data_IF_429030173032
#
_entry.id   IF_429030173032
#
_cell.length_a   1.000
_cell.length_b   1.000
_cell.length_c   1.000
_cell.angle_alpha   90.00
_cell.angle_beta   90.00
_cell.angle_gamma   90.00
#
_symmetry.space_group_name_H-M   'P 1'
#
loop_
_entity.id
_entity.type
_entity.pdbx_description
1 polymer ?
#
# COMPACT_ATOMS: atom_id res chain seq x y z
N UNK A 1 -16.81 -17.70 -21.80
CA UNK A 1 -17.66 -16.21 -21.91
C UNK A 1 -15.90 -15.53 -22.56
N UNK A 2 -15.59 -15.19 -23.99
CA UNK A 2 -14.79 -14.69 -24.34
C UNK A 2 -15.34 -13.14 -23.92
N UNK A 3 -14.64 -12.34 -22.72
CA UNK A 3 -14.73 -10.62 -22.83
C UNK A 3 -14.09 -9.74 -23.78
N UNK A 4 -15.26 -9.07 -24.83
CA UNK A 4 -14.13 -8.78 -25.94
C UNK A 4 -13.82 -7.64 -25.66
N UNK A 5 -14.28 -7.04 -24.61
CA UNK A 5 -13.28 -5.47 -24.19
C UNK A 5 -13.42 -4.69 -22.54
N UNK A 6 -12.64 -5.51 -21.76
CA UNK A 6 -12.24 -5.67 -20.45
C UNK A 6 -12.29 -4.00 -20.09
N UNK A 7 -11.52 -3.08 -21.18
CA UNK A 7 -11.13 -1.77 -20.48
C UNK A 7 -12.63 -0.88 -20.96
N UNK A 8 -13.31 -1.52 -21.64
CA UNK A 8 -14.67 -0.42 -22.01
C UNK A 8 -15.33 -0.80 -20.57
N UNK A 9 -15.51 -2.34 -20.02
CA UNK A 9 -16.32 -2.72 -19.04
C UNK A 9 -15.38 -1.98 -18.10
N UNK A 10 -14.33 -1.40 -17.09
CA UNK A 10 -13.75 -1.16 -16.35
C UNK A 10 -14.42 0.09 -15.79
N UNK A 11 -14.91 1.43 -17.35
CA UNK A 11 -14.98 2.32 -17.25
C UNK A 11 -16.55 2.28 -16.12
N UNK A 12 -17.55 0.85 -16.37
CA UNK A 12 -19.05 1.32 -15.88
C UNK A 12 -18.99 1.65 -14.74
N UNK A 13 -20.29 2.12 -13.89
CA UNK A 13 -20.44 2.40 -12.74
C UNK A 13 -20.31 1.71 -12.02
N UNK A 14 -20.72 0.14 -11.90
CA UNK A 14 -20.28 -1.01 -10.56
C UNK A 14 -19.05 -1.18 -10.62
N UNK A 15 -18.12 -0.83 -11.83
CA UNK A 15 -16.33 -1.28 -11.36
C UNK A 15 -15.60 0.12 -11.05
N UNK A 16 -16.57 1.18 -10.51
CA UNK A 16 -15.92 2.95 -9.97
C UNK A 16 -15.04 2.27 -8.83
N UNK A 17 -15.58 1.81 -7.66
CA UNK A 17 -14.74 1.70 -6.35
C UNK A 17 -13.72 0.42 -6.37
N UNK A 18 -14.00 -0.45 -7.26
CA UNK A 18 -12.93 -1.58 -7.64
C UNK A 18 -11.18 -0.23 -8.36
N UNK A 19 -11.93 0.46 -9.53
CA UNK A 19 -11.41 1.47 -10.47
C UNK A 19 -10.54 2.34 -9.29
N UNK A 20 -11.36 2.77 -8.43
CA UNK A 20 -10.35 3.68 -7.23
C UNK A 20 -9.26 3.19 -6.41
N UNK A 21 -9.98 1.75 -6.04
CA UNK A 21 -8.83 1.29 -5.11
C UNK A 21 -7.61 0.57 -5.64
N UNK A 22 -7.92 0.29 -7.12
CA UNK A 22 -6.45 0.60 -7.99
C UNK A 22 -5.43 1.58 -8.16
N UNK A 23 -6.08 2.43 -8.33
CA UNK A 23 -5.53 4.26 -8.61
C UNK A 23 -4.99 4.44 -6.96
N UNK A 24 -5.92 4.33 -6.47
CA UNK A 24 -5.15 4.91 -4.76
C UNK A 24 -4.57 4.05 -3.64
N UNK A 25 -4.91 2.70 -4.34
CA UNK A 25 -3.71 1.94 -3.04
C UNK A 25 -2.54 2.30 -3.91
N UNK A 26 -1.72 2.21 -4.68
CA UNK A 26 -0.60 2.03 -5.44
C UNK A 26 -0.32 3.54 -5.61
N UNK A 27 -1.23 4.12 -5.47
CA UNK A 27 -0.99 5.76 -4.94
C UNK A 27 -0.73 6.31 -3.36
N UNK A 28 -0.66 5.86 -3.16
CA UNK A 28 -0.28 5.91 -1.30
C UNK A 28 0.50 5.30 -0.92
N UNK A 29 0.30 3.80 -1.63
CA UNK A 29 1.72 2.97 -1.62
C UNK A 29 3.08 3.83 -1.59
N UNK A 30 2.80 4.14 -2.95
CA UNK A 30 4.42 5.50 -3.07
C UNK A 30 4.65 6.77 -2.52
N UNK A 31 3.34 7.48 -1.83
CA UNK A 31 3.44 8.45 -1.51
C UNK A 31 3.89 8.18 0.47
N UNK A 32 3.98 6.90 0.37
CA UNK A 32 4.43 6.61 1.86
C UNK A 32 6.32 6.95 1.81
N UNK A 33 6.92 7.22 0.58
CA UNK A 33 8.47 7.47 0.51
C UNK A 33 9.42 6.01 0.48
N UNK A 34 8.28 5.13 0.41
CA UNK A 34 9.46 3.67 0.83
C UNK A 34 10.65 3.92 0.07
N UNK A 35 10.10 3.94 -1.57
CA UNK A 35 11.35 4.05 -2.88
C UNK A 35 13.08 4.92 -2.38
N UNK A 36 11.70 6.39 -1.53
CA UNK A 36 12.79 7.61 -1.36
C UNK A 36 13.64 6.49 -0.14
N UNK A 37 13.36 6.33 0.84
CA UNK A 37 13.65 5.44 1.97
C UNK A 37 14.60 5.08 2.14
N UNK A 38 14.22 4.05 1.02
CA UNK A 38 15.06 2.50 0.54
C UNK A 38 16.74 3.03 -0.36
N UNK A 39 16.58 4.28 -1.02
CA UNK A 39 17.91 5.16 -1.65
C UNK A 39 18.43 5.76 -0.45
N UNK A 40 17.95 6.52 0.17
CA UNK A 40 18.67 7.28 1.01
C UNK A 40 19.40 6.57 2.64
N UNK A 41 18.46 5.61 2.42
CA UNK A 41 19.41 4.80 4.05
C UNK A 41 21.00 4.07 3.50
N UNK A 42 21.06 3.86 2.37
CA UNK A 42 22.75 3.46 2.32
C UNK A 42 23.23 4.79 2.53
N UNK A 43 22.67 5.72 1.73
CA UNK A 43 23.56 7.77 1.52
C UNK A 43 23.76 7.68 3.20
N UNK A 44 22.92 7.60 3.68
CA UNK A 44 22.69 8.03 5.58
C UNK A 44 23.80 7.62 5.88
N UNK A 45 23.86 5.73 5.95
CA UNK A 45 24.85 5.16 6.57
C UNK A 45 26.29 5.23 6.04
N UNK A 46 26.47 5.73 5.16
CA UNK A 46 27.42 5.85 4.58
C UNK A 46 28.40 6.97 4.74
N UNK A 47 27.39 8.37 5.21
CA UNK A 47 27.49 9.56 5.83
C UNK A 47 27.59 9.01 6.96
N UNK A 48 27.29 8.73 7.79
CA UNK A 48 27.51 8.32 9.35
C UNK A 48 29.03 7.61 9.87
N UNK A 49 29.50 7.40 8.66
CA UNK A 49 31.14 6.73 8.84
C UNK A 49 31.30 4.99 9.53
N UNK A 50 30.05 4.27 9.85
CA UNK A 50 30.08 3.21 9.48
C UNK A 50 30.77 2.63 7.94
N UNK A 51 32.22 2.75 7.94
CA UNK A 51 32.94 2.17 7.64
C UNK A 51 32.43 1.08 6.53
N UNK A 52 32.71 0.65 4.84
CA UNK A 52 32.03 -0.12 4.15
C UNK A 52 31.72 -1.27 4.73
N UNK A 53 32.30 -2.15 5.69
CA UNK A 53 31.84 -3.58 6.45
C UNK A 53 30.06 -3.15 7.21
N UNK A 54 30.06 -2.00 8.23
CA UNK A 54 29.18 -1.41 8.76
C UNK A 54 27.59 -1.41 8.17
N UNK A 55 28.28 -0.62 6.74
CA UNK A 55 26.38 -0.20 6.25
C UNK A 55 26.22 -1.56 5.42
N UNK A 56 26.87 -2.84 5.28
CA UNK A 56 26.83 -3.99 4.78
C UNK A 56 26.16 -4.42 5.88
N UNK A 57 26.63 -4.54 6.90
CA UNK A 57 25.97 -5.02 8.26
C UNK A 57 24.78 -4.52 8.55
N UNK A 58 23.90 -3.32 8.59
CA UNK A 58 22.75 -2.55 8.55
C UNK A 58 22.30 -2.94 7.45
N UNK A 59 22.59 -3.21 6.04
CA UNK A 59 21.70 -3.47 4.82
C UNK A 59 21.57 -4.78 5.33
N UNK A 60 22.47 -5.83 5.94
CA UNK A 60 22.19 -7.14 5.95
C UNK A 60 21.18 -6.83 7.26
N UNK A 61 20.94 -6.75 8.24
CA UNK A 61 19.77 -6.27 9.33
C UNK A 61 18.61 -5.99 8.96
N UNK A 62 18.62 -4.69 7.84
CA UNK A 62 17.60 -4.26 7.43
C UNK A 62 16.49 -5.33 6.57
N UNK A 63 17.55 -5.92 5.63
CA UNK A 63 17.09 -7.56 4.47
C UNK A 63 16.14 -8.47 5.59
N UNK A 64 17.47 -8.81 6.58
CA UNK A 64 16.53 -9.76 7.98
C UNK A 64 15.29 -9.49 8.30
N UNK A 65 15.23 -7.90 8.93
CA UNK A 65 13.92 -7.36 9.59
C UNK A 65 12.65 -7.82 8.22
N UNK A 66 13.08 -7.31 7.20
CA UNK A 66 11.92 -7.33 5.89
C UNK A 66 11.44 -8.40 5.60
N UNK A 67 12.50 -9.36 5.92
CA UNK A 67 11.90 -11.38 5.27
C UNK A 67 10.98 -11.41 6.55
N UNK A 68 11.65 -11.46 7.89
CA UNK A 68 10.88 -11.12 8.74
C UNK A 68 9.44 -10.70 9.10
N UNK A 69 9.44 -9.25 8.92
CA UNK A 69 8.35 -8.49 8.68
C UNK A 69 7.50 -9.18 7.64
N UNK A 70 7.64 -9.74 6.83
CA UNK A 70 6.79 -9.92 5.59
C UNK A 70 6.77 -11.72 6.24
N UNK A 71 7.10 -12.47 6.40
CA UNK A 71 6.50 -13.71 7.37
C UNK A 71 5.42 -13.41 7.95
N UNK A 72 5.54 -12.19 9.39
CA UNK A 72 4.61 -11.53 10.55
C UNK A 72 3.32 -11.41 9.39
N UNK A 73 3.37 -10.20 8.21
CA UNK A 73 2.72 -10.49 7.45
C UNK A 73 1.63 -11.24 6.71
N UNK A 74 2.73 -12.31 6.51
CA UNK A 74 1.47 -14.00 5.77
C UNK A 74 1.13 -14.35 6.84
N UNK A 75 0.73 -14.51 7.97
CA UNK A 75 0.59 -14.94 8.98
C UNK A 75 -0.38 -13.94 9.30
N UNK A 76 -0.31 -12.78 9.98
CA UNK A 76 -1.04 -12.10 10.30
C UNK A 76 -2.66 -11.54 9.34
N UNK A 77 -2.31 -11.85 8.03
CA UNK A 77 -3.16 -11.11 6.57
C UNK A 77 -4.30 -12.42 7.24
N UNK A 78 -4.15 -13.46 7.47
CA UNK A 78 -5.17 -14.65 7.48
C UNK A 78 -5.71 -14.43 8.89
N UNK A 79 -4.85 -14.13 9.99
CA UNK A 79 -5.34 -14.22 11.68
C UNK A 79 -5.87 -12.85 11.61
N UNK A 80 -5.74 -11.50 11.49
CA UNK A 80 -6.31 -10.26 12.01
C UNK A 80 -7.02 -9.55 11.18
N UNK A 81 -6.83 -10.32 9.55
CA UNK A 81 -7.48 -9.33 8.73
C UNK A 81 -6.58 -8.32 7.90
N UNK A 82 -7.21 -7.65 6.70
CA UNK A 82 -6.47 -6.70 6.34
C UNK A 82 -6.18 -5.23 6.78
N UNK A 83 -7.52 -4.63 6.83
CA UNK A 83 -7.65 -3.50 7.39
C UNK A 83 -7.48 -3.57 8.97
N UNK A 84 -7.37 -4.27 9.76
CA UNK A 84 -6.02 -4.18 11.07
C UNK A 84 -5.09 -3.91 10.73
N UNK A 85 -3.98 -4.83 9.55
CA UNK A 85 -2.64 -4.66 9.28
C UNK A 85 -2.51 -3.16 8.79
N UNK A 86 -2.96 -2.93 8.10
CA UNK A 86 -2.89 -1.33 7.08
C UNK A 86 -2.92 -0.36 8.11
N UNK A 87 -3.67 -0.72 9.24
CA UNK A 87 -3.87 0.91 10.15
C UNK A 87 -2.64 0.26 11.41
N UNK A 88 -2.23 -0.92 11.76
CA UNK A 88 -1.20 -1.01 12.41
C UNK A 88 -0.21 -0.29 12.00
N UNK A 89 0.75 -0.60 11.04
CA UNK A 89 1.31 -0.03 9.96
C UNK A 89 1.27 0.90 9.92
N UNK A 90 0.39 1.32 8.91
CA UNK A 90 0.06 3.06 9.10
C UNK A 90 0.54 3.51 10.49
N UNK A 91 -0.44 3.40 12.11
CA UNK A 91 0.30 3.91 12.73
C UNK A 91 1.58 4.00 13.37
N UNK A 92 2.59 2.93 13.08
CA UNK A 92 3.73 2.47 13.66
C UNK A 92 4.83 3.21 12.33
N UNK A 93 3.78 3.54 11.23
CA UNK A 93 4.95 4.41 10.13
C UNK A 93 4.29 5.78 10.53
N UNK A 94 3.60 6.05 11.24
CA UNK A 94 3.58 8.06 11.46
C UNK A 94 4.27 7.96 12.67
N UNK A 95 3.97 6.74 13.87
CA UNK A 95 5.08 7.40 14.90
C UNK A 95 6.65 7.74 14.48
N UNK A 96 6.92 6.40 13.47
CA UNK A 96 8.54 6.69 13.27
C UNK A 96 8.69 7.95 12.67
N UNK A 97 7.66 8.61 11.37
CA UNK A 97 7.94 9.75 10.90
C UNK A 97 7.38 10.99 12.03
N UNK A 98 7.16 10.73 12.57
CA UNK A 98 6.49 12.06 13.65
C UNK A 98 7.91 12.26 14.59
N UNK A 99 8.40 11.21 15.03
CA UNK A 99 10.06 11.26 15.84
C UNK A 99 11.07 11.49 14.81
N UNK A 100 11.03 11.06 13.56
CA UNK A 100 12.23 11.99 12.54
C UNK A 100 12.01 12.75 12.52
N UNK A 101 10.88 13.18 12.19
CA UNK A 101 10.51 14.91 11.87
C UNK A 101 10.88 15.85 13.02
N UNK A 102 10.42 15.28 14.52
CA UNK A 102 10.73 15.92 15.44
C UNK A 102 12.51 15.98 15.77
N UNK A 103 12.95 14.63 15.70
CA UNK A 103 14.73 15.14 15.74
C UNK A 103 14.98 15.88 14.91
N UNK A 104 14.95 15.79 13.81
CA UNK A 104 15.37 16.67 12.39
C UNK A 104 15.13 18.13 12.66
N UNK A 105 13.76 18.94 13.13
CA UNK A 105 12.91 19.97 13.57
C UNK A 105 13.86 20.55 14.68
N UNK A 106 14.67 19.44 15.82
CA UNK A 106 14.97 20.13 16.90
C UNK A 106 16.44 20.68 16.83
N UNK A 107 16.68 19.86 15.60
CA UNK A 107 17.97 19.76 15.44
C UNK A 107 18.82 20.64 13.98
N UNK A 108 18.48 20.99 13.11
CA UNK A 108 18.21 22.09 11.64
C UNK A 108 17.48 23.77 12.24
N UNK A 109 16.44 23.06 12.84
CA UNK A 109 15.68 24.86 13.24
C UNK A 109 15.57 25.32 12.46
N UNK A 110 15.18 26.87 12.37
CA UNK A 110 14.30 27.75 11.83
C UNK A 110 15.82 28.17 10.87
N UNK A 111 16.95 27.99 11.19
CA UNK A 111 18.34 28.84 10.90
C UNK A 111 19.37 28.05 10.25
N UNK A 112 18.97 26.91 9.83
CA UNK A 112 19.73 26.52 8.59
C UNK A 112 21.51 25.98 8.78
N UNK A 113 22.01 26.06 10.11
CA UNK A 113 23.45 25.74 10.34
C UNK A 113 23.62 24.10 10.22
N UNK A 114 24.39 23.57 9.41
CA UNK A 114 24.43 22.03 9.00
C UNK A 114 26.11 22.20 10.46
N UNK A 115 25.70 21.76 11.57
CA UNK A 115 26.43 21.75 12.89
C UNK A 115 26.75 19.65 12.83
N UNK A 116 27.84 19.66 13.10
CA UNK A 116 28.52 18.25 12.85
C UNK A 116 27.42 17.35 13.43
N UNK A 117 26.69 16.63 12.66
CA UNK A 117 25.78 15.75 13.34
C UNK A 117 26.42 14.99 14.13
N UNK A 118 26.07 14.65 15.59
CA UNK A 118 26.45 14.04 16.47
C UNK A 118 26.01 12.28 16.47
N UNK A 119 27.30 11.54 15.85
CA UNK A 119 27.07 9.80 15.99
C UNK A 119 25.97 9.36 15.74
N UNK A 120 25.54 9.54 17.64
CA UNK A 120 24.26 9.07 18.28
C UNK A 120 23.20 9.42 17.57
N UNK A 121 23.13 10.47 17.05
CA UNK A 121 21.85 11.37 16.50
C UNK A 121 21.40 10.31 14.84
N UNK A 122 22.57 9.96 14.39
CA UNK A 122 22.61 9.76 13.14
C UNK A 122 21.78 8.13 13.38
N UNK A 123 22.44 7.55 14.21
CA UNK A 123 22.17 6.19 14.81
C UNK A 123 20.73 6.12 15.13
N UNK A 124 19.79 6.58 15.53
CA UNK A 124 18.72 7.07 15.98
C UNK A 124 17.51 7.18 14.93
N UNK A 125 18.30 7.91 14.04
CA UNK A 125 17.10 8.57 12.88
C UNK A 125 17.34 6.89 11.91
N UNK A 126 18.68 6.16 11.67
CA UNK A 126 18.60 4.78 11.03
C UNK A 126 17.51 3.79 11.76
N UNK A 127 17.90 4.18 13.42
CA UNK A 127 16.71 2.99 13.58
C UNK A 127 15.06 3.38 13.62
N UNK A 128 14.60 4.45 13.20
CA UNK A 128 13.54 5.12 13.35
C UNK A 128 13.36 4.56 11.87
N UNK A 129 14.10 4.50 10.57
CA UNK A 129 13.85 4.27 9.28
C UNK A 129 13.55 2.85 9.22
N UNK A 130 14.66 1.73 10.01
CA UNK A 130 14.16 0.70 10.04
C UNK A 130 13.56 -0.43 10.50
N UNK A 131 12.48 0.73 11.56
CA UNK A 131 11.16 0.50 12.24
C UNK A 131 10.21 0.88 11.52
N UNK A 132 10.41 1.47 10.33
CA UNK A 132 9.38 2.69 9.54
C UNK A 132 9.37 1.93 8.24
N UNK A 133 10.47 0.93 7.96
CA UNK A 133 10.40 0.05 6.74
C UNK A 133 10.05 -1.30 6.87
N UNK A 134 10.17 -1.96 8.08
CA UNK A 134 9.25 -2.88 9.33
C UNK A 134 7.93 -2.68 8.94
N UNK A 135 7.67 -1.98 9.85
CA UNK A 135 6.17 -1.14 9.60
C UNK A 135 5.22 -0.96 7.94
N UNK A 136 6.28 -0.94 7.20
CA UNK A 136 5.70 -0.86 5.77
C UNK A 136 5.79 -2.21 5.17
N UNK A 137 6.39 -2.87 5.39
CA UNK A 137 7.33 -4.34 4.54
C UNK A 137 6.14 -5.64 5.58
N UNK A 138 5.60 -5.37 6.57
CA UNK A 138 4.26 -6.11 6.79
C UNK A 138 2.67 -5.84 6.85
N UNK A 139 2.65 -4.42 6.12
CA UNK A 139 1.30 -3.99 6.12
C UNK A 139 1.40 -3.14 4.57
N UNK A 140 1.77 -2.17 3.95
CA UNK A 140 1.53 -1.59 2.67
C UNK A 140 2.26 -2.20 1.65
N UNK A 141 3.07 -3.07 1.86
CA UNK A 141 4.39 -3.55 1.09
C UNK A 141 3.13 -4.50 0.59
N UNK A 142 2.92 -6.11 1.39
CA UNK A 142 2.32 -7.08 0.42
C UNK A 142 1.15 -6.58 0.51
N UNK A 143 0.38 -5.96 1.41
CA UNK A 143 -1.57 -5.86 0.95
C UNK A 143 -1.61 -5.02 0.03
N UNK A 144 -0.50 -3.33 -0.46
CA UNK A 144 -1.10 -3.16 -1.59
C UNK A 144 -0.72 -3.75 -2.97
N UNK A 145 -0.44 -5.09 -3.03
CA UNK A 145 -0.42 -6.04 -3.70
C UNK A 145 -1.71 -6.96 -3.75
N UNK A 146 -1.68 -7.24 -2.41
CA UNK A 146 -2.83 -8.33 -2.14
C UNK A 146 -4.28 -8.02 -2.00
N UNK A 147 -4.21 -6.60 -1.62
CA UNK A 147 -5.94 -6.09 -1.64
C UNK A 147 -6.21 -5.79 -3.10
N UNK A 148 -5.64 -5.28 -4.03
CA UNK A 148 -6.41 -4.88 -5.40
C UNK A 148 -6.63 -6.18 -6.00
N UNK A 149 -5.95 -7.74 -5.95
CA UNK A 149 -5.36 -8.68 -6.30
C UNK A 149 -6.97 -9.31 -5.64
N UNK A 150 -7.61 -9.13 -4.50
CA UNK A 150 -8.64 -10.00 -3.96
C UNK A 150 -10.10 -8.89 -4.67
N UNK A 151 -9.71 -7.35 -4.75
CA UNK A 151 -10.97 -7.11 -4.51
C UNK A 151 -11.48 -7.10 -6.41
N UNK A 152 -10.22 -7.37 -7.42
CA UNK A 152 -10.85 -7.08 -8.63
C UNK A 152 -11.95 -8.89 -9.15
N UNK A 153 -13.03 -8.37 -9.56
CA UNK A 153 -13.55 -9.71 -10.45
C UNK A 153 -12.87 -10.00 -11.27
N UNK A 154 -13.35 -11.34 -11.36
CA UNK A 154 -12.37 -12.11 -12.47
C UNK A 154 -12.12 -11.92 -13.73
N UNK A 155 -13.12 -10.98 -14.43
CA UNK A 155 -13.11 -10.83 -15.38
C UNK A 155 -12.87 -9.21 -16.29
N UNK A 156 -12.37 -8.25 -14.99
CA UNK A 156 -11.36 -7.30 -14.99
C UNK A 156 -10.20 -7.17 -14.64
N UNK A 157 -10.06 -8.58 -13.95
CA UNK A 157 -8.68 -8.78 -13.23
C UNK A 157 -7.25 -7.99 -13.94
N UNK A 158 -6.85 -9.00 -14.97
CA UNK A 158 -6.08 -8.16 -15.44
C UNK A 158 -5.67 -6.86 -15.87
N UNK A 159 -6.82 -6.33 -16.70
CA UNK A 159 -6.88 -4.59 -16.66
C UNK A 159 -6.62 -4.11 -15.65
N UNK A 160 -7.38 -4.05 -14.54
CA UNK A 160 -7.50 -3.61 -13.64
C UNK A 160 -6.06 -3.77 -12.45
N UNK A 161 -5.33 -4.67 -12.70
CA UNK A 161 -4.14 -4.61 -11.59
C UNK A 161 -2.81 -3.94 -13.52
N UNK A 162 -2.65 -4.14 -15.00
CA UNK A 162 -2.35 -3.32 -15.46
C UNK A 162 -2.52 -1.85 -15.19
N UNK A 163 -3.24 -1.34 -14.62
CA UNK A 163 -3.60 -0.36 -14.15
C UNK A 163 -3.30 -0.04 -13.01
N UNK A 164 -3.14 -1.04 -11.94
CA UNK A 164 -2.54 -0.67 -10.29
C UNK A 164 -1.15 -0.79 -10.72
N UNK A 165 -0.30 -1.37 -11.62
CA UNK A 165 1.05 -1.40 -11.82
C UNK A 165 1.68 -0.14 -12.96
N UNK A 166 0.82 0.08 -13.53
CA UNK A 166 0.99 1.42 -14.28
C UNK A 166 0.73 2.75 -13.37
N UNK A 167 -0.41 2.52 -12.46
CA UNK A 167 0.41 3.57 -11.68
C UNK A 167 1.22 3.93 -10.63
N UNK A 168 1.64 2.98 -9.86
CA UNK A 168 2.14 2.33 -9.07
C UNK A 168 3.97 3.08 -9.91
N UNK A 169 4.14 2.44 -10.91
CA UNK A 169 5.76 2.86 -11.83
C UNK A 169 5.50 4.14 -12.12
N UNK A 170 4.49 4.69 -12.79
CA UNK A 170 4.33 6.12 -12.83
C UNK A 170 4.42 7.05 -11.51
N UNK A 171 4.04 6.68 -10.41
CA UNK A 171 4.51 7.79 -9.36
C UNK A 171 5.42 6.94 -8.43
N UNK A 172 6.09 6.01 -8.99
CA UNK A 172 7.23 5.44 -8.44
C UNK A 172 8.51 6.82 -9.28
N UNK A 173 8.13 7.04 -10.56
CA UNK A 173 8.99 8.20 -11.42
C UNK A 173 8.98 9.21 -10.70
N UNK A 174 7.77 9.88 -10.66
CA UNK A 174 7.32 10.97 -10.14
C UNK A 174 7.84 11.19 -8.78
N UNK A 175 7.81 10.63 -7.78
CA UNK A 175 8.07 10.28 -6.25
C UNK A 175 9.64 10.74 -6.53
N UNK A 176 10.15 9.77 -7.10
CA UNK A 176 11.93 9.71 -7.59
C UNK A 176 12.72 11.51 -8.17
N UNK A 177 11.42 11.62 -9.15
CA UNK A 177 11.93 12.85 -9.35
C UNK A 177 11.93 14.06 -8.65
N UNK A 178 10.95 14.36 -8.26
CA UNK A 178 10.38 15.51 -7.09
C UNK A 178 11.06 16.07 -5.74
N UNK A 179 11.81 14.32 -5.42
CA UNK A 179 12.09 14.11 -3.96
C UNK A 179 13.78 14.80 -3.74
N UNK A 180 14.52 14.59 -4.93
CA UNK A 180 15.47 15.36 -4.70
C UNK A 180 15.57 17.22 -4.65
N UNK A 181 14.76 17.41 -6.00
CA UNK A 181 14.61 18.84 -5.49
C UNK A 181 13.89 19.11 -4.13
N UNK A 182 12.55 18.55 -3.54
CA UNK A 182 12.04 18.66 -2.51
C UNK A 182 12.98 18.33 -1.25
N UNK A 183 14.51 17.70 -0.99
CA UNK A 183 15.00 17.27 -0.07
C UNK A 183 16.04 18.70 0.04
N UNK A 184 16.68 19.33 -1.30
CA UNK A 184 17.56 20.45 -1.23
C UNK A 184 16.73 21.68 -0.67
N UNK A 185 15.52 21.98 -1.05
CA UNK A 185 14.67 23.35 -0.67
C UNK A 185 14.00 22.78 0.29
N UNK A 186 13.23 22.04 0.44
CA UNK A 186 12.56 22.00 1.60
C UNK A 186 12.67 20.81 3.12
N UNK A 187 13.71 20.14 2.90
CA UNK A 187 14.75 19.61 4.45
C UNK A 187 13.59 19.45 5.36
N UNK A 188 13.13 20.05 6.53
CA UNK A 188 12.16 19.53 7.32
C UNK A 188 10.85 19.15 6.50
N UNK A 189 10.13 19.77 6.00
CA UNK A 189 9.02 19.67 5.45
C UNK A 189 8.52 18.81 4.37
N UNK A 190 9.84 18.18 4.47
CA UNK A 190 9.66 16.89 3.53
C UNK A 190 8.80 15.80 4.66
N UNK A 191 9.77 15.44 5.52
CA UNK A 191 8.96 14.74 6.25
C UNK A 191 7.49 14.97 7.26
N UNK A 192 7.49 16.28 7.06
CA UNK A 192 5.61 16.70 7.41
C UNK A 192 4.80 16.59 5.86
N UNK A 193 5.47 16.66 4.99
CA UNK A 193 4.73 16.08 4.01
C UNK A 193 4.14 14.74 3.89
N UNK A 194 5.27 13.88 3.99
CA UNK A 194 5.06 12.61 3.93
C UNK A 194 4.05 12.05 5.33
N UNK A 195 4.45 12.56 6.33
CA UNK A 195 3.08 12.51 7.59
C UNK A 195 2.02 12.81 7.20
N UNK A 196 1.61 13.82 6.63
CA UNK A 196 0.33 14.11 6.62
C UNK A 196 -0.31 13.16 5.40
N UNK A 197 0.50 12.43 4.23
CA UNK A 197 0.01 11.60 3.52
C UNK A 197 -0.03 9.77 4.11
N UNK A 198 0.58 9.56 4.94
CA UNK A 198 0.42 8.61 5.86
C UNK A 198 -0.96 8.80 6.97
N UNK A 199 -0.90 9.71 7.21
CA UNK A 199 -2.44 10.16 7.90
C UNK A 199 -3.44 10.11 6.96
N UNK A 200 -3.49 10.23 5.62
CA UNK A 200 -4.73 10.96 4.94
C UNK A 200 -5.02 9.06 4.19
N UNK A 201 -3.96 8.66 4.18
CA UNK A 201 -4.03 7.20 3.64
C UNK A 201 -4.72 6.11 4.68
N UNK A 202 -4.12 6.66 5.93
CA UNK A 202 -4.72 5.56 7.08
C UNK A 202 -6.63 5.98 7.12
N UNK A 203 -6.80 7.36 7.53
CA UNK A 203 -8.15 7.45 7.42
C UNK A 203 -8.52 7.02 5.98
N UNK A 204 -7.94 7.26 4.73
CA UNK A 204 -8.62 6.78 3.56
C UNK A 204 -8.85 5.32 3.83
N UNK A 205 -8.05 4.13 4.05
CA UNK A 205 -8.04 2.30 4.65
C UNK A 205 -9.18 2.32 5.42
N UNK A 206 -9.41 2.96 6.81
CA UNK A 206 -9.94 3.24 7.70
C UNK A 206 -11.92 3.64 7.17
N UNK A 207 -11.90 4.51 6.41
CA UNK A 207 -13.45 4.76 5.93
C UNK A 207 -13.63 3.64 4.57
N UNK A 208 -12.86 3.77 3.36
CA UNK A 208 -12.97 3.68 2.05
C UNK A 208 -12.91 2.41 1.86
N UNK A 209 -11.83 1.03 2.86
CA UNK A 209 -11.69 -0.39 2.61
C UNK A 209 -12.31 -1.14 3.55
N UNK A 210 -13.24 -1.95 2.87
CA UNK A 210 -13.82 -2.81 3.65
C UNK A 210 -12.87 -4.16 3.98
N UNK A 211 -13.35 -5.02 5.25
CA UNK A 211 -12.49 -6.11 6.01
C UNK A 211 -12.91 -7.11 4.45
N UNK A 212 -11.64 -7.44 3.90
CA UNK A 212 -11.48 -8.92 2.85
C UNK A 212 -11.24 -9.81 3.38
N UNK A 213 -11.46 -10.12 4.66
CA UNK A 213 -11.09 -11.60 4.83
C UNK A 213 -12.13 -12.56 4.84
N UNK A 214 -11.43 -13.50 4.22
CA UNK A 214 -12.02 -14.75 4.10
C UNK A 214 -13.79 -15.12 3.25
N UNK A 215 -13.44 -14.09 2.62
CA UNK A 215 -14.78 -13.54 1.51
C UNK A 215 -14.47 -14.17 0.04
N UNK A 216 -14.65 -14.97 -0.22
CA UNK A 216 -14.67 -15.37 -1.84
C UNK A 216 -14.54 -14.42 -2.56
N UNK A 217 -14.57 -14.38 -3.93
CA UNK A 217 -13.82 -13.59 -5.03
C UNK A 217 -15.30 -13.31 -5.64
N UNK A 218 -15.84 -14.16 -5.59
CA UNK A 218 -17.17 -14.05 -6.18
C UNK A 218 -18.24 -13.07 -5.63
N UNK A 219 -18.12 -13.19 -3.98
CA UNK A 219 -19.31 -13.08 -3.33
C UNK A 219 -18.44 -11.54 -3.24
N UNK A 220 -17.35 -10.79 -3.60
CA UNK A 220 -16.92 -9.60 -3.30
C UNK A 220 -18.01 -8.12 -3.95
N UNK A 221 -18.80 -8.64 -4.57
CA UNK A 221 -19.77 -7.38 -4.66
C UNK A 221 -20.85 -6.92 -3.78
N UNK A 222 -21.34 -7.98 -3.24
CA UNK A 222 -21.68 -7.94 -1.77
C UNK A 222 -21.05 -7.17 -0.77
N UNK A 223 -19.99 -7.54 -0.43
CA UNK A 223 -19.20 -6.25 0.40
C UNK A 223 -19.11 -5.27 0.11
N UNK A 224 -18.89 -4.77 -1.33
CA UNK A 224 -19.04 -3.46 -1.43
C UNK A 224 -20.69 -2.63 -1.46
N UNK A 225 -21.55 -3.48 -1.76
CA UNK A 225 -22.85 -2.91 -1.41
C UNK A 225 -23.70 -2.94 -0.11
N UNK A 226 -22.48 -3.59 1.00
CA UNK A 226 -23.00 -3.50 2.52
C UNK A 226 -22.22 -2.00 3.01
N UNK A 227 -21.54 -1.94 2.31
CA UNK A 227 -20.44 -0.53 2.48
C UNK A 227 -21.02 0.71 2.46
N UNK A 228 -21.16 1.72 3.41
CA UNK A 228 -22.12 2.86 3.95
C UNK A 228 -21.91 3.53 2.36
N UNK A 229 -20.77 4.20 1.68
CA UNK A 229 -20.30 4.62 0.49
C UNK A 229 -20.20 4.30 -0.66
N UNK A 230 -20.12 3.16 -0.50
CA UNK A 230 -19.80 2.26 -2.37
C UNK A 230 -20.99 1.30 -2.29
N UNK A 231 -21.69 1.34 -1.67
CA UNK A 231 -23.77 0.84 -1.93
C UNK A 231 -23.88 1.45 -3.37
N UNK A 232 -23.80 3.29 -3.05
CA UNK A 232 -24.63 3.83 -4.02
C UNK A 232 -24.08 3.53 -5.64
N UNK A 233 -23.06 2.84 -5.88
CA UNK A 233 -22.43 2.95 -7.37
C UNK A 233 -22.11 1.55 -7.47
N UNK A 234 -22.88 0.57 -6.61
CA UNK A 234 -23.12 -0.54 -6.94
C UNK A 234 -24.75 -0.87 -7.17
N UNK A 235 -25.20 -1.21 -8.30
CA UNK A 235 -26.72 -1.17 -8.58
C UNK A 235 -27.50 -3.00 -8.21
N UNK A 236 -28.16 -3.51 -7.51
CA UNK A 236 -29.13 -4.37 -7.65
C UNK A 236 -29.08 -5.55 -8.67
N UNK A 237 -29.47 -5.17 -9.87
CA UNK A 237 -28.93 -5.67 -10.82
C UNK A 237 -27.90 -6.55 -10.83
N UNK A 238 -26.56 -5.80 -10.67
CA UNK A 238 -25.52 -6.32 -11.07
C UNK A 238 -25.02 -7.38 -10.11
N UNK A 239 -25.37 -7.19 -9.27
CA UNK A 239 -25.30 -8.95 -8.58
C UNK A 239 -26.47 -9.58 -7.63
N UNK A 240 -27.39 -10.39 -8.70
CA UNK A 240 -27.98 -11.44 -8.02
C UNK A 240 -28.59 -11.90 -6.07
N UNK A 241 -29.06 -11.40 -5.74
CA UNK A 241 -29.13 -11.94 -4.09
C UNK A 241 -30.12 -13.47 -4.82
N UNK A 242 -28.75 -14.62 -4.23
CA UNK A 242 -29.68 -15.76 -3.82
C UNK A 242 -29.48 -16.54 -5.11
N UNK A 243 -28.57 -16.92 -6.14
CA UNK A 243 -28.92 -17.83 -7.19
C UNK A 243 -27.58 -18.99 -6.64
N UNK A 244 -28.39 -19.61 -6.23
CA UNK A 244 -27.54 -21.39 -6.26
C UNK A 244 -26.75 -21.43 -7.56
N UNK A 245 -25.92 -21.97 -7.61
CA UNK A 245 -25.62 -22.72 -9.04
C UNK A 245 -26.64 -24.32 -8.78
N UNK A 246 -27.58 -23.37 -9.67
CA UNK A 246 -28.52 -24.59 -10.89
C UNK A 246 -27.30 -25.35 -11.44
N UNK A 247 -26.75 -25.89 -11.25
CA UNK A 247 -26.24 -27.10 -12.14
C UNK A 247 -27.16 -27.77 -12.76
N UNK A 248 -27.90 -27.67 -13.88
CA UNK A 248 -28.72 -28.38 -14.65
C UNK A 248 -28.66 -29.98 -15.09
N UNK A 249 -28.74 -30.57 -13.93
CA UNK A 249 -28.62 -32.26 -14.06
C UNK A 249 -29.94 -32.20 -15.10
N UNK A 250 -29.33 -33.24 -16.32
CA UNK A 250 -30.79 -34.52 -16.38
C UNK A 250 -31.23 -34.10 -17.74
N UNK A 251 -30.66 -34.54 -18.45
CA UNK A 251 -31.23 -35.07 -19.79
C UNK A 251 -32.73 -35.89 -19.78
N UNK A 252 -33.21 -35.73 -21.08
CA UNK A 252 -33.86 -36.64 -22.01
C UNK A 252 -34.16 -36.18 -23.49
N UNK A 253 -34.18 -37.25 -24.59
CA UNK A 253 -34.21 -36.69 -25.57
C UNK A 253 -35.39 -37.05 -26.50
N UNK A 254 -35.98 -37.12 -27.68
CA UNK A 254 -36.79 -37.79 -28.39
C UNK A 254 -36.41 -38.65 -29.46
N UNK A 255 -36.27 -40.19 -29.35
CA UNK A 255 -36.50 -40.68 -30.37
C UNK A 255 -38.02 -39.81 -30.96
N UNK A 256 -37.72 -40.50 -32.70
CA UNK A 256 -39.35 -40.87 -33.46
C UNK A 256 -38.20 -40.50 -35.04
N UNK A 257 -38.07 -41.62 -35.72
CA UNK A 257 -39.08 -42.28 -36.77
C UNK A 257 -39.19 -41.29 -37.74
#
# INVERSE_FOLDING_TARGET
MKIEHPWRNLLQRKYRPHMTMAVMIPFFQQLTGINVIMFYAPVLFNTIGFGSNASLMSAVITGVVNVVATMVSIYGVDKWGRRFLFLEGGFQMLICQAVVAACIGAKFGINGNPGELPKWYAIVVVLFICIYVAGFAWSWGPLGWLVPSEIFPLEIRSAAQSINVSVNMLFTFIVAQIFLTMLCHLKFGLFLFFAFFVVLMSIFVYYFLPETKGIPIEEMGQVWKTHWFWARYVADEDYPIGGGYEMTKGGQGPKNV
#
